data_IF_529942418821
#
_entry.id   IF_529942418821
#
_cell.length_a   1.000
_cell.length_b   1.000
_cell.length_c   1.000
_cell.angle_alpha   90.00
_cell.angle_beta   90.00
_cell.angle_gamma   90.00
#
_symmetry.space_group_name_H-M   'P 1'
#
loop_
_entity.id
_entity.type
_entity.pdbx_description
1 polymer ?
2 polymer ?
3 polymer ?
4 non-polymer ?
5 non-polymer ?
6 water ?
#
# COMPACT_ATOMS: atom_id res chain seq x y z
N UNK A 3 -17.85 4.76 -1.44
CA UNK A 3 -17.78 5.37 -2.75
C UNK A 3 -16.48 4.98 -3.46
N UNK A 4 -16.50 5.02 -4.79
CA UNK A 4 -15.29 4.79 -5.59
C UNK A 4 -14.37 5.99 -5.52
N UNK A 5 -13.07 5.74 -5.68
CA UNK A 5 -12.06 6.77 -5.54
C UNK A 5 -10.98 6.59 -6.59
N UNK A 6 -10.41 7.69 -7.05
CA UNK A 6 -9.14 7.66 -7.76
C UNK A 6 -8.12 8.37 -6.89
N UNK A 7 -6.96 7.74 -6.72
CA UNK A 7 -5.94 8.30 -5.83
C UNK A 7 -4.59 8.18 -6.48
N UNK A 8 -3.82 9.25 -6.42
CA UNK A 8 -2.43 9.27 -6.86
C UNK A 8 -1.50 9.45 -5.68
N UNK A 9 -0.33 8.80 -5.77
CA UNK A 9 0.66 8.78 -4.71
C UNK A 9 2.01 9.08 -5.34
N UNK A 10 2.79 9.97 -4.74
CA UNK A 10 4.15 10.16 -5.25
C UNK A 10 5.13 10.32 -4.10
N UNK A 11 6.38 9.95 -4.39
CA UNK A 11 7.49 10.00 -3.44
C UNK A 11 8.72 10.55 -4.14
N UNK A 12 9.33 11.59 -3.59
CA UNK A 12 10.66 12.01 -4.01
C UNK A 12 11.65 11.81 -2.87
N UNK A 13 12.83 11.29 -3.20
CA UNK A 13 13.86 10.99 -2.20
C UNK A 13 15.16 11.61 -2.67
N UNK A 14 15.77 12.43 -1.85
CA UNK A 14 17.06 13.01 -2.22
C UNK A 14 18.22 12.07 -1.86
N UNK A 15 19.35 12.28 -2.51
CA UNK A 15 20.56 11.51 -2.33
C UNK A 15 21.75 12.43 -2.54
N UNK A 16 21.99 13.32 -1.60
CA UNK A 16 23.02 14.34 -1.77
C UNK A 16 24.39 13.74 -2.07
N UNK A 17 25.05 14.29 -3.06
CA UNK A 17 26.32 13.78 -3.54
C UNK A 17 26.19 12.66 -4.56
N UNK A 18 24.99 12.15 -4.79
CA UNK A 18 24.74 11.06 -5.74
C UNK A 18 23.74 11.47 -6.81
N UNK A 19 23.74 12.75 -7.17
CA UNK A 19 22.82 13.21 -8.18
C UNK A 19 21.53 13.74 -7.60
N UNK A 20 20.57 13.94 -8.49
CA UNK A 20 19.30 14.58 -8.17
C UNK A 20 18.29 13.57 -7.62
N UNK A 21 17.26 14.06 -6.94
CA UNK A 21 16.31 13.15 -6.30
C UNK A 21 15.61 12.23 -7.27
N UNK A 22 15.17 11.08 -6.74
CA UNK A 22 14.39 10.12 -7.47
C UNK A 22 12.92 10.32 -7.16
N UNK A 23 12.08 10.17 -8.17
CA UNK A 23 10.64 10.40 -8.09
C UNK A 23 9.91 9.15 -8.55
N UNK A 24 9.03 8.62 -7.69
CA UNK A 24 8.20 7.47 -8.03
C UNK A 24 6.74 7.82 -7.76
N UNK A 25 5.88 7.57 -8.75
CA UNK A 25 4.46 7.87 -8.63
C UNK A 25 3.63 6.68 -9.09
N UNK A 26 2.49 6.48 -8.44
CA UNK A 26 1.52 5.45 -8.81
C UNK A 26 0.11 6.01 -8.71
N UNK A 27 -0.80 5.41 -9.49
CA UNK A 27 -2.21 5.79 -9.44
C UNK A 27 -3.09 4.57 -9.30
N UNK A 28 -4.21 4.76 -8.58
CA UNK A 28 -5.14 3.70 -8.22
C UNK A 28 -6.56 4.12 -8.49
N UNK A 29 -7.39 3.18 -8.93
CA UNK A 29 -8.83 3.27 -8.74
C UNK A 29 -9.19 2.32 -7.62
N UNK A 30 -9.70 2.86 -6.51
CA UNK A 30 -9.97 2.04 -5.34
C UNK A 30 -8.66 1.36 -4.95
N UNK A 31 -8.65 0.06 -4.80
CA UNK A 31 -7.42 -0.65 -4.45
C UNK A 31 -6.76 -1.35 -5.63
N UNK A 32 -7.01 -0.88 -6.85
CA UNK A 32 -6.45 -1.45 -8.06
C UNK A 32 -5.52 -0.44 -8.73
N UNK A 33 -4.24 -0.80 -8.84
CA UNK A 33 -3.29 0.11 -9.45
C UNK A 33 -3.47 0.12 -10.96
N UNK A 34 -3.34 1.29 -11.58
CA UNK A 34 -3.41 1.32 -13.04
C UNK A 34 -2.23 2.02 -13.71
N UNK A 35 -1.37 2.73 -12.98
CA UNK A 35 -0.29 3.46 -13.63
C UNK A 35 0.89 3.56 -12.68
N UNK A 36 2.09 3.66 -13.24
CA UNK A 36 3.32 3.89 -12.49
C UNK A 36 4.26 4.79 -13.29
N UNK A 37 5.15 5.45 -12.55
CA UNK A 37 6.25 6.23 -13.14
C UNK A 37 7.40 6.23 -12.16
N UNK A 38 8.61 6.05 -12.69
CA UNK A 38 9.83 6.04 -11.87
C UNK A 38 10.89 6.79 -12.65
N UNK A 39 11.40 7.90 -12.08
CA UNK A 39 12.40 8.69 -12.78
C UNK A 39 13.71 7.94 -12.93
N UNK A 40 13.93 6.88 -12.15
CA UNK A 40 15.11 6.04 -12.25
C UNK A 40 14.87 4.78 -13.06
N UNK A 41 13.69 4.65 -13.67
CA UNK A 41 13.41 3.45 -14.45
C UNK A 41 14.30 3.39 -15.69
N UNK A 42 14.47 2.18 -16.24
CA UNK A 42 15.24 2.05 -17.47
C UNK A 42 14.72 2.99 -18.55
N UNK A 43 13.41 3.07 -18.73
CA UNK A 43 12.80 4.08 -19.58
C UNK A 43 11.76 4.83 -18.76
N UNK A 44 12.01 6.09 -18.40
CA UNK A 44 11.10 6.78 -17.48
C UNK A 44 9.89 7.35 -18.19
N UNK A 45 8.83 6.55 -18.21
CA UNK A 45 7.57 6.87 -18.85
C UNK A 45 6.43 6.42 -17.96
N UNK A 46 5.28 7.06 -18.12
CA UNK A 46 4.08 6.50 -17.52
C UNK A 46 3.78 5.16 -18.16
N UNK A 47 3.44 4.15 -17.36
CA UNK A 47 3.23 2.81 -17.89
C UNK A 47 1.97 2.19 -17.30
N UNK A 48 1.25 1.40 -18.10
CA UNK A 48 0.01 0.78 -17.60
C UNK A 48 0.29 -0.35 -16.63
N UNK A 49 -0.60 -0.48 -15.63
CA UNK A 49 -0.50 -1.56 -14.67
C UNK A 49 -1.84 -2.27 -14.48
N UNK A 50 -2.83 -1.93 -15.30
CA UNK A 50 -4.12 -2.62 -15.32
C UNK A 50 -4.55 -2.76 -16.79
N UNK A 51 -5.23 -3.86 -17.12
CA UNK A 51 -5.66 -4.05 -18.51
C UNK A 51 -6.61 -2.98 -19.02
N UNK A 52 -7.45 -2.40 -18.16
CA UNK A 52 -8.47 -1.47 -18.63
C UNK A 52 -7.92 -0.08 -18.93
N UNK A 53 -6.61 0.10 -18.87
CA UNK A 53 -5.95 1.33 -19.31
C UNK A 53 -4.94 1.06 -20.42
N UNK A 54 -4.76 -0.21 -20.80
CA UNK A 54 -3.81 -0.55 -21.86
C UNK A 54 -4.19 0.00 -23.24
N UNK A 55 -5.47 0.23 -23.47
CA UNK A 55 -5.96 0.68 -24.77
C UNK A 55 -5.82 2.18 -24.98
N UNK A 56 -5.55 2.94 -23.95
CA UNK A 56 -5.43 4.38 -24.11
C UNK A 56 -4.27 4.66 -25.07
N UNK A 57 -4.47 5.64 -25.94
CA UNK A 57 -3.54 5.86 -27.03
C UNK A 57 -2.25 6.49 -26.57
N UNK A 58 -1.29 6.60 -27.51
CA UNK A 58 0.00 7.22 -27.19
C UNK A 58 -0.12 8.65 -26.73
N UNK A 59 -1.21 9.33 -27.08
CA UNK A 59 -1.42 10.69 -26.61
C UNK A 59 -1.65 10.73 -25.11
N UNK A 60 -2.51 9.85 -24.60
CA UNK A 60 -2.72 9.72 -23.16
C UNK A 60 -1.39 9.47 -22.46
N UNK A 61 -0.61 8.50 -22.94
CA UNK A 61 0.62 8.13 -22.25
C UNK A 61 1.68 9.20 -22.37
N UNK A 62 1.77 9.89 -23.50
CA UNK A 62 2.65 11.04 -23.61
C UNK A 62 2.25 12.12 -22.62
N UNK A 63 0.97 12.41 -22.55
CA UNK A 63 0.41 13.44 -21.69
C UNK A 63 0.75 13.15 -20.23
N UNK A 64 0.49 11.94 -19.82
CA UNK A 64 0.75 11.58 -18.44
C UNK A 64 2.24 11.60 -18.13
N UNK A 65 3.06 11.10 -19.06
CA UNK A 65 4.51 11.09 -18.85
C UNK A 65 5.05 12.50 -18.62
N UNK A 66 4.56 13.47 -19.40
CA UNK A 66 5.06 14.84 -19.26
C UNK A 66 4.69 15.43 -17.90
N UNK A 67 3.48 15.14 -17.41
CA UNK A 67 3.09 15.60 -16.08
C UNK A 67 4.00 15.01 -15.01
N UNK A 68 4.30 13.72 -15.11
CA UNK A 68 5.16 13.09 -14.10
C UNK A 68 6.55 13.72 -14.08
N UNK A 69 7.11 13.98 -15.26
CA UNK A 69 8.44 14.57 -15.32
C UNK A 69 8.45 15.99 -14.75
N UNK A 70 7.39 16.73 -15.01
CA UNK A 70 7.30 18.07 -14.47
C UNK A 70 7.18 18.05 -12.95
N UNK A 71 6.39 17.14 -12.43
CA UNK A 71 6.23 17.06 -10.98
C UNK A 71 7.53 16.62 -10.31
N UNK A 72 8.28 15.70 -10.94
CA UNK A 72 9.57 15.33 -10.39
C UNK A 72 10.47 16.55 -10.26
N UNK A 73 10.47 17.40 -11.30
CA UNK A 73 11.31 18.60 -11.27
C UNK A 73 10.86 19.54 -10.16
N UNK A 74 9.54 19.73 -10.02
CA UNK A 74 9.00 20.58 -8.96
C UNK A 74 9.39 20.05 -7.58
N UNK A 75 9.28 18.72 -7.38
CA UNK A 75 9.63 18.14 -6.09
C UNK A 75 11.09 18.42 -5.73
N UNK A 76 11.98 18.44 -6.72
CA UNK A 76 13.37 18.76 -6.42
C UNK A 76 13.50 20.13 -5.78
N UNK A 77 12.79 21.12 -6.34
CA UNK A 77 12.77 22.46 -5.77
C UNK A 77 12.16 22.45 -4.38
N UNK A 78 11.03 21.75 -4.22
CA UNK A 78 10.38 21.69 -2.90
C UNK A 78 11.31 21.12 -1.85
N UNK A 79 12.01 20.03 -2.18
CA UNK A 79 12.96 19.46 -1.22
C UNK A 79 14.04 20.48 -0.86
N UNK A 80 14.52 21.24 -1.85
CA UNK A 80 15.49 22.29 -1.58
C UNK A 80 14.91 23.36 -0.65
N UNK A 81 13.67 23.76 -0.90
CA UNK A 81 13.05 24.79 -0.06
C UNK A 81 12.85 24.27 1.36
N UNK A 82 12.41 23.01 1.50
CA UNK A 82 12.12 22.45 2.81
C UNK A 82 13.38 22.33 3.65
N UNK A 83 14.49 21.93 3.03
CA UNK A 83 15.75 21.88 3.75
C UNK A 83 16.10 23.25 4.31
N UNK A 84 15.86 24.30 3.53
CA UNK A 84 16.06 25.65 4.03
C UNK A 84 15.15 26.01 5.19
N UNK A 85 13.83 25.74 5.04
CA UNK A 85 12.88 26.09 6.09
C UNK A 85 13.28 25.50 7.44
N UNK A 86 13.78 24.26 7.43
CA UNK A 86 14.07 23.55 8.66
C UNK A 86 15.54 23.61 9.03
N UNK A 87 16.33 24.41 8.30
CA UNK A 87 17.75 24.64 8.59
C UNK A 87 18.52 23.33 8.65
N UNK A 88 18.23 22.44 7.71
CA UNK A 88 18.87 21.14 7.69
C UNK A 88 20.12 21.15 6.80
N UNK A 89 21.04 20.25 7.12
CA UNK A 89 22.29 20.16 6.39
C UNK A 89 22.07 19.71 4.96
N UNK A 90 23.00 20.10 4.07
CA UNK A 90 22.99 19.63 2.70
C UNK A 90 23.32 18.15 2.57
N UNK A 91 23.82 17.52 3.64
CA UNK A 91 24.34 16.17 3.54
C UNK A 91 23.28 15.09 3.69
N UNK A 92 22.15 15.38 4.33
CA UNK A 92 21.19 14.35 4.64
C UNK A 92 20.16 14.14 3.54
N UNK A 93 19.73 12.89 3.41
CA UNK A 93 18.64 12.52 2.52
C UNK A 93 17.29 12.83 3.16
N UNK A 94 16.33 13.26 2.35
CA UNK A 94 15.00 13.59 2.83
C UNK A 94 13.95 13.11 1.83
N UNK A 95 12.71 13.03 2.30
CA UNK A 95 11.61 12.44 1.55
C UNK A 95 10.46 13.41 1.48
N UNK A 96 9.86 13.54 0.29
CA UNK A 96 8.64 14.31 0.11
C UNK A 96 7.58 13.40 -0.49
N UNK A 97 6.43 13.27 0.19
CA UNK A 97 5.32 12.45 -0.29
C UNK A 97 4.09 13.30 -0.53
N UNK A 98 3.32 12.91 -1.53
CA UNK A 98 2.08 13.57 -1.94
C UNK A 98 1.04 12.51 -2.20
N UNK A 99 -0.18 12.74 -1.72
CA UNK A 99 -1.32 11.91 -2.07
C UNK A 99 -2.50 12.81 -2.33
N UNK A 100 -3.17 12.61 -3.45
CA UNK A 100 -4.39 13.35 -3.72
C UNK A 100 -5.39 12.44 -4.41
N UNK A 101 -6.65 12.83 -4.37
CA UNK A 101 -7.64 11.98 -4.99
C UNK A 101 -9.02 12.57 -4.89
N UNK A 102 -9.94 11.89 -5.56
CA UNK A 102 -11.34 12.28 -5.62
C UNK A 102 -12.22 11.06 -5.33
N UNK A 103 -13.27 11.28 -4.55
CA UNK A 103 -14.30 10.28 -4.33
C UNK A 103 -15.51 10.63 -5.20
N UNK A 104 -16.10 9.61 -5.81
CA UNK A 104 -17.22 9.79 -6.74
C UNK A 104 -18.54 9.81 -5.99
N UNK A 105 -19.32 10.88 -6.19
CA UNK A 105 -20.60 11.04 -5.55
C UNK A 105 -21.72 10.42 -6.34
N UNK A 106 -22.90 10.30 -5.71
CA UNK A 106 -24.02 9.62 -6.37
C UNK A 106 -24.59 10.35 -7.58
N UNK A 107 -24.19 11.60 -7.82
CA UNK A 107 -24.59 12.31 -9.02
C UNK A 107 -23.55 12.23 -10.14
N UNK A 108 -22.54 11.38 -9.99
CA UNK A 108 -21.47 11.33 -10.98
C UNK A 108 -20.52 12.50 -10.93
N UNK A 109 -20.55 13.28 -9.86
CA UNK A 109 -19.63 14.39 -9.67
C UNK A 109 -18.86 14.19 -8.37
N UNK A 110 -18.01 15.14 -8.05
CA UNK A 110 -17.18 15.04 -6.86
C UNK A 110 -18.02 14.96 -5.59
N UNK A 111 -17.75 13.94 -4.77
CA UNK A 111 -18.28 13.82 -3.42
C UNK A 111 -17.35 14.48 -2.41
N UNK A 112 -16.06 14.20 -2.51
CA UNK A 112 -15.07 14.86 -1.67
C UNK A 112 -13.71 14.72 -2.34
N UNK A 113 -12.85 15.71 -2.10
CA UNK A 113 -11.50 15.69 -2.63
C UNK A 113 -10.50 15.83 -1.51
N UNK A 114 -9.27 15.39 -1.76
CA UNK A 114 -8.24 15.47 -0.77
C UNK A 114 -6.91 15.59 -1.44
N UNK A 115 -6.00 16.26 -0.74
CA UNK A 115 -4.68 16.56 -1.26
C UNK A 115 -3.77 16.84 -0.11
N UNK A 116 -2.80 16.00 0.14
CA UNK A 116 -1.95 16.18 1.28
C UNK A 116 -0.53 15.86 0.99
N UNK A 117 0.37 16.47 1.77
CA UNK A 117 1.81 16.29 1.61
C UNK A 117 2.47 16.03 2.96
N UNK A 118 3.55 15.22 2.92
CA UNK A 118 4.32 14.90 4.10
C UNK A 118 5.81 15.07 3.80
N UNK A 119 6.56 15.50 4.80
CA UNK A 119 8.00 15.66 4.71
C UNK A 119 8.66 14.77 5.74
N UNK A 120 9.57 13.91 5.28
CA UNK A 120 10.22 12.92 6.13
C UNK A 120 9.20 12.14 6.97
N UNK A 121 8.08 11.80 6.36
CA UNK A 121 7.10 10.91 6.98
C UNK A 121 6.14 11.58 7.95
N UNK A 122 6.13 12.91 8.02
CA UNK A 122 5.25 13.64 8.92
C UNK A 122 4.38 14.61 8.13
N UNK A 123 3.10 14.69 8.48
CA UNK A 123 2.16 15.64 7.86
C UNK A 123 2.79 17.02 7.69
N UNK A 124 2.65 17.60 6.49
CA UNK A 124 3.15 18.94 6.22
C UNK A 124 2.06 19.96 5.88
N UNK A 125 1.36 19.76 4.80
CA UNK A 125 0.26 20.66 4.44
C UNK A 125 -0.83 19.85 3.77
N UNK A 126 -2.09 20.24 4.00
CA UNK A 126 -3.23 19.56 3.43
C UNK A 126 -4.28 20.54 2.93
N UNK A 127 -4.89 20.21 1.80
CA UNK A 127 -6.05 20.95 1.35
C UNK A 127 -7.25 20.59 2.21
N UNK A 128 -7.94 21.61 2.70
CA UNK A 128 -9.08 21.37 3.56
C UNK A 128 -10.26 20.88 2.75
N UNK A 129 -11.28 20.39 3.46
CA UNK A 129 -12.45 19.82 2.80
C UNK A 129 -13.17 20.82 1.91
N UNK A 130 -13.06 22.11 2.21
CA UNK A 130 -13.69 23.11 1.35
C UNK A 130 -13.01 23.25 -0.01
N UNK A 131 -11.84 22.65 -0.16
CA UNK A 131 -11.06 22.70 -1.38
C UNK A 131 -10.70 24.14 -1.70
N UNK A 132 -10.66 24.98 -0.70
CA UNK A 132 -10.33 26.39 -0.86
C UNK A 132 -9.22 26.90 0.04
N UNK A 133 -9.08 26.27 1.18
CA UNK A 133 -8.14 26.65 2.18
C UNK A 133 -7.18 25.51 2.55
N UNK A 134 -6.06 25.85 3.15
CA UNK A 134 -5.02 24.90 3.49
C UNK A 134 -4.82 24.83 5.00
N UNK A 135 -4.47 23.65 5.50
CA UNK A 135 -4.02 23.48 6.88
C UNK A 135 -2.53 23.19 6.87
N UNK A 136 -1.77 24.01 7.59
CA UNK A 136 -0.33 23.88 7.72
C UNK A 136 0.01 23.22 9.06
N UNK A 137 0.94 22.27 9.03
CA UNK A 137 1.27 21.53 10.24
C UNK A 137 2.10 22.37 11.21
N UNK A 138 2.89 23.31 10.71
CA UNK A 138 3.82 24.05 11.57
C UNK A 138 4.18 25.37 10.88
N UNK A 139 5.10 26.12 11.50
CA UNK A 139 5.43 27.43 10.94
C UNK A 139 6.15 27.34 9.60
N UNK A 140 6.80 26.22 9.29
CA UNK A 140 7.38 26.08 7.95
C UNK A 140 6.29 25.88 6.91
N UNK A 141 5.33 24.99 7.18
CA UNK A 141 4.23 24.80 6.26
C UNK A 141 3.35 26.05 6.13
N UNK A 142 3.40 26.98 7.10
CA UNK A 142 2.66 28.23 6.97
C UNK A 142 3.28 29.13 5.90
N UNK A 143 4.58 28.99 5.67
CA UNK A 143 5.21 29.65 4.53
C UNK A 143 4.62 29.13 3.24
N UNK A 144 4.60 27.80 3.08
CA UNK A 144 3.97 27.20 1.91
C UNK A 144 2.53 27.66 1.77
N UNK A 145 1.79 27.67 2.89
CA UNK A 145 0.40 28.12 2.87
C UNK A 145 0.28 29.52 2.28
N UNK A 146 1.14 30.44 2.73
CA UNK A 146 1.10 31.81 2.20
C UNK A 146 1.47 31.85 0.72
N UNK A 147 2.50 31.09 0.32
CA UNK A 147 2.84 31.04 -1.10
C UNK A 147 1.67 30.52 -1.93
N UNK A 148 1.01 29.46 -1.46
CA UNK A 148 -0.03 28.83 -2.27
C UNK A 148 -1.33 29.65 -2.28
N UNK A 149 -1.60 30.40 -1.21
CA UNK A 149 -2.70 31.35 -1.25
C UNK A 149 -2.44 32.45 -2.28
N UNK A 150 -1.22 32.97 -2.32
CA UNK A 150 -0.91 34.01 -3.29
C UNK A 150 -0.94 33.48 -4.72
N UNK A 151 -0.48 32.24 -4.92
CA UNK A 151 -0.49 31.61 -6.23
C UNK A 151 -1.85 31.05 -6.62
N UNK A 152 -2.86 31.19 -5.75
CA UNK A 152 -4.21 30.68 -6.01
C UNK A 152 -4.15 29.19 -6.36
N UNK A 153 -3.31 28.47 -5.61
CA UNK A 153 -3.06 27.06 -5.89
C UNK A 153 -4.30 26.20 -5.64
N UNK A 154 -5.07 26.52 -4.59
CA UNK A 154 -6.23 25.70 -4.25
C UNK A 154 -7.27 25.72 -5.37
N UNK A 155 -7.46 26.87 -6.02
CA UNK A 155 -8.41 26.91 -7.13
C UNK A 155 -7.98 25.98 -8.26
N UNK A 156 -6.67 25.88 -8.50
CA UNK A 156 -6.17 24.95 -9.50
C UNK A 156 -6.44 23.52 -9.11
N UNK A 157 -6.12 23.16 -7.86
CA UNK A 157 -6.33 21.80 -7.41
C UNK A 157 -7.82 21.46 -7.42
N UNK A 158 -8.66 22.39 -6.96
CA UNK A 158 -10.09 22.14 -6.95
C UNK A 158 -10.61 21.89 -8.35
N UNK A 159 -10.13 22.65 -9.34
CA UNK A 159 -10.61 22.46 -10.71
C UNK A 159 -10.27 21.06 -11.21
N UNK A 160 -9.06 20.57 -10.90
CA UNK A 160 -8.71 19.19 -11.27
C UNK A 160 -9.60 18.20 -10.56
N UNK A 161 -9.76 18.36 -9.23
CA UNK A 161 -10.53 17.37 -8.47
C UNK A 161 -11.98 17.31 -8.92
N UNK A 162 -12.60 18.47 -9.15
CA UNK A 162 -13.97 18.52 -9.59
C UNK A 162 -14.26 18.14 -11.03
N UNK A 163 -13.26 18.27 -11.87
CA UNK A 163 -13.45 17.98 -13.24
C UNK A 163 -12.73 16.79 -13.77
N UNK A 164 -11.47 16.96 -14.11
CA UNK A 164 -10.68 15.92 -14.69
C UNK A 164 -10.61 14.65 -13.83
N UNK A 165 -10.47 14.79 -12.53
CA UNK A 165 -10.35 13.61 -11.68
C UNK A 165 -11.61 12.76 -11.73
N UNK A 166 -12.78 13.38 -11.58
CA UNK A 166 -14.03 12.63 -11.57
C UNK A 166 -14.35 12.09 -12.96
N UNK A 167 -14.09 12.88 -14.00
CA UNK A 167 -14.36 12.41 -15.36
C UNK A 167 -13.56 11.17 -15.70
N UNK A 168 -12.27 11.15 -15.36
CA UNK A 168 -11.47 9.97 -15.66
C UNK A 168 -11.78 8.81 -14.75
N UNK A 169 -12.09 9.08 -13.47
CA UNK A 169 -12.53 8.01 -12.58
C UNK A 169 -13.75 7.29 -13.14
N UNK A 170 -14.69 8.05 -13.71
CA UNK A 170 -15.87 7.45 -14.31
C UNK A 170 -15.52 6.62 -15.55
N UNK A 171 -14.63 7.15 -16.40
CA UNK A 171 -14.20 6.40 -17.58
C UNK A 171 -13.55 5.08 -17.20
N UNK A 172 -12.64 5.11 -16.22
CA UNK A 172 -11.98 3.89 -15.77
C UNK A 172 -12.97 2.90 -15.17
N UNK A 173 -13.93 3.40 -14.38
CA UNK A 173 -14.91 2.50 -13.77
C UNK A 173 -15.74 1.79 -14.84
N UNK A 174 -16.04 2.47 -15.94
CA UNK A 174 -16.78 1.82 -17.03
C UNK A 174 -15.91 0.83 -17.80
N UNK A 175 -14.69 1.24 -18.18
CA UNK A 175 -13.83 0.36 -18.98
C UNK A 175 -13.37 -0.85 -18.19
N UNK A 176 -13.20 -0.73 -16.88
CA UNK A 176 -12.80 -1.86 -16.08
C UNK A 176 -13.91 -2.35 -15.16
N UNK A 177 -15.16 -2.23 -15.62
CA UNK A 177 -16.29 -2.47 -14.73
C UNK A 177 -16.35 -3.90 -14.24
N UNK A 178 -15.94 -4.87 -15.06
CA UNK A 178 -16.11 -6.25 -14.64
C UNK A 178 -15.12 -6.67 -13.55
N UNK A 179 -14.16 -5.81 -13.20
CA UNK A 179 -13.32 -6.04 -12.04
C UNK A 179 -13.40 -4.93 -11.00
N UNK A 180 -13.60 -3.67 -11.42
CA UNK A 180 -13.61 -2.56 -10.48
C UNK A 180 -14.93 -2.43 -9.72
N UNK A 181 -16.05 -2.86 -10.31
CA UNK A 181 -17.35 -2.70 -9.68
C UNK A 181 -17.85 -4.01 -9.05
N UNK A 182 -16.91 -4.87 -8.67
CA UNK A 182 -17.18 -6.20 -8.13
C UNK A 182 -16.47 -6.35 -6.79
N UNK A 183 -17.21 -6.37 -5.70
CA UNK A 183 -16.62 -6.75 -4.43
C UNK A 183 -16.45 -8.27 -4.40
N UNK A 184 -15.37 -8.74 -3.78
CA UNK A 184 -15.13 -10.16 -3.57
C UNK A 184 -15.08 -10.41 -2.08
N UNK A 185 -15.98 -11.23 -1.57
CA UNK A 185 -16.04 -11.47 -0.14
C UNK A 185 -14.82 -12.28 0.31
N UNK A 186 -14.44 -12.16 1.57
CA UNK A 186 -13.34 -13.00 2.08
C UNK A 186 -13.79 -14.45 2.19
N UNK A 187 -12.87 -15.34 1.86
CA UNK A 187 -13.02 -16.76 2.10
C UNK A 187 -12.26 -17.07 3.37
N UNK A 188 -12.94 -17.62 4.38
CA UNK A 188 -12.36 -17.73 5.70
C UNK A 188 -12.15 -19.17 6.12
N UNK A 189 -11.23 -19.35 7.07
CA UNK A 189 -11.08 -20.61 7.78
C UNK A 189 -10.30 -20.34 9.06
N UNK A 190 -10.42 -21.25 10.02
CA UNK A 190 -9.71 -21.14 11.29
C UNK A 190 -8.80 -22.34 11.45
N UNK A 191 -7.53 -22.08 11.73
CA UNK A 191 -6.57 -23.15 12.00
C UNK A 191 -6.19 -23.16 13.47
N UNK A 192 -5.59 -24.27 13.89
CA UNK A 192 -5.37 -24.57 15.29
C UNK A 192 -4.01 -25.21 15.47
N UNK A 193 -3.18 -24.65 16.33
CA UNK A 193 -1.80 -25.11 16.53
C UNK A 193 -1.48 -25.17 18.00
N UNK A 194 -1.49 -26.35 18.61
CA UNK A 194 -1.05 -26.46 20.01
C UNK A 194 0.36 -25.91 20.20
N UNK A 195 0.58 -25.21 21.31
CA UNK A 195 1.90 -24.65 21.62
C UNK A 195 2.45 -25.16 22.95
N UNK A 196 1.67 -25.89 23.73
CA UNK A 196 2.12 -26.43 25.00
C UNK A 196 1.14 -27.51 25.42
N UNK A 197 1.31 -28.05 26.62
CA UNK A 197 0.35 -29.04 27.07
C UNK A 197 -0.96 -28.42 27.58
N UNK A 198 -1.16 -27.11 27.44
CA UNK A 198 -2.47 -26.55 27.77
C UNK A 198 -2.80 -25.25 27.04
N UNK A 199 -2.07 -24.88 25.99
CA UNK A 199 -2.39 -23.71 25.21
C UNK A 199 -2.27 -24.03 23.72
N UNK A 200 -3.00 -23.27 22.91
CA UNK A 200 -3.00 -23.48 21.48
C UNK A 200 -3.29 -22.16 20.77
N UNK A 201 -2.69 -21.99 19.60
CA UNK A 201 -2.97 -20.83 18.76
C UNK A 201 -4.19 -21.11 17.91
N UNK A 202 -5.11 -20.15 17.87
CA UNK A 202 -6.19 -20.12 16.90
C UNK A 202 -5.88 -19.01 15.90
N UNK A 203 -5.89 -19.33 14.62
CA UNK A 203 -5.59 -18.34 13.58
C UNK A 203 -6.78 -18.24 12.64
N UNK A 204 -7.35 -17.03 12.56
CA UNK A 204 -8.50 -16.76 11.71
C UNK A 204 -8.03 -16.13 10.41
N UNK A 205 -8.37 -16.76 9.29
CA UNK A 205 -7.91 -16.39 7.97
C UNK A 205 -9.01 -15.73 7.14
N UNK A 206 -8.63 -14.71 6.39
CA UNK A 206 -9.47 -14.14 5.33
C UNK A 206 -8.64 -14.08 4.06
N UNK A 207 -9.14 -14.70 3.00
CA UNK A 207 -8.40 -14.81 1.75
C UNK A 207 -9.25 -14.36 0.59
N UNK A 208 -8.60 -13.82 -0.43
CA UNK A 208 -9.25 -13.59 -1.70
C UNK A 208 -10.25 -12.46 -1.73
N UNK A 209 -10.09 -11.46 -0.86
CA UNK A 209 -11.12 -10.42 -0.78
C UNK A 209 -10.69 -9.16 -1.51
N UNK A 210 -11.70 -8.38 -1.91
CA UNK A 210 -11.49 -7.10 -2.59
C UNK A 210 -12.74 -6.27 -2.35
N UNK A 211 -12.59 -5.00 -1.95
CA UNK A 211 -11.36 -4.25 -1.73
C UNK A 211 -10.63 -4.66 -0.46
N UNK A 212 -9.57 -3.91 -0.14
CA UNK A 212 -8.64 -4.32 0.90
C UNK A 212 -9.15 -4.09 2.33
N UNK A 213 -10.03 -3.14 2.53
CA UNK A 213 -10.51 -2.86 3.87
C UNK A 213 -11.26 -4.07 4.45
N UNK A 214 -10.87 -4.49 5.65
CA UNK A 214 -11.49 -5.61 6.33
C UNK A 214 -11.28 -5.40 7.82
N UNK A 215 -12.15 -5.98 8.64
CA UNK A 215 -11.95 -6.07 10.08
C UNK A 215 -11.98 -7.54 10.47
N UNK A 216 -10.96 -7.97 11.23
CA UNK A 216 -10.85 -9.31 11.79
C UNK A 216 -10.62 -9.17 13.28
N UNK A 217 -11.51 -9.72 14.09
CA UNK A 217 -11.33 -9.62 15.54
C UNK A 217 -11.65 -10.96 16.18
N UNK A 218 -10.96 -11.23 17.29
CA UNK A 218 -11.28 -12.38 18.12
C UNK A 218 -12.02 -11.92 19.37
N UNK A 219 -13.02 -12.71 19.78
CA UNK A 219 -13.73 -12.52 21.03
C UNK A 219 -13.63 -13.76 21.90
N UNK A 220 -13.57 -13.54 23.22
CA UNK A 220 -13.66 -14.61 24.21
C UNK A 220 -14.90 -14.34 25.05
N UNK A 221 -15.83 -15.29 25.08
CA UNK A 221 -17.12 -15.07 25.74
C UNK A 221 -17.72 -13.74 25.31
N UNK A 222 -17.59 -13.41 24.03
CA UNK A 222 -18.12 -12.16 23.49
C UNK A 222 -17.32 -10.90 23.81
N UNK A 223 -16.18 -11.02 24.49
CA UNK A 223 -15.34 -9.88 24.84
C UNK A 223 -14.18 -9.78 23.86
N UNK A 224 -14.07 -8.63 23.18
CA UNK A 224 -12.99 -8.43 22.23
C UNK A 224 -11.62 -8.61 22.88
N UNK A 225 -10.72 -9.27 22.18
CA UNK A 225 -9.38 -9.58 22.67
C UNK A 225 -8.28 -8.91 21.86
N UNK A 226 -8.49 -7.66 21.44
CA UNK A 226 -7.56 -7.03 20.49
C UNK A 226 -6.16 -6.89 21.08
N UNK A 227 -6.04 -6.56 22.36
CA UNK A 227 -4.70 -6.42 22.92
C UNK A 227 -3.89 -7.71 22.84
N UNK A 228 -4.56 -8.85 22.97
CA UNK A 228 -3.90 -10.15 22.94
C UNK A 228 -3.91 -10.79 21.55
N UNK A 229 -4.31 -10.06 20.52
CA UNK A 229 -4.42 -10.61 19.17
C UNK A 229 -3.20 -10.20 18.35
N UNK A 230 -2.62 -11.15 17.65
CA UNK A 230 -1.57 -10.86 16.67
C UNK A 230 -2.26 -10.67 15.32
N UNK A 231 -2.13 -9.47 14.75
CA UNK A 231 -2.87 -9.08 13.56
C UNK A 231 -1.85 -8.68 12.50
N UNK A 232 -1.70 -9.47 11.44
CA UNK A 232 -0.76 -9.09 10.40
C UNK A 232 -1.36 -8.01 9.51
N UNK A 233 -0.47 -7.24 8.88
CA UNK A 233 -0.90 -6.23 7.93
C UNK A 233 -1.60 -6.87 6.74
N UNK A 234 -2.69 -6.24 6.29
CA UNK A 234 -3.37 -6.70 5.09
C UNK A 234 -2.40 -6.72 3.92
N UNK A 235 -2.41 -7.82 3.17
CA UNK A 235 -1.34 -8.06 2.21
C UNK A 235 -1.91 -8.47 0.85
N UNK A 236 -1.24 -8.10 -0.22
CA UNK A 236 -1.70 -8.45 -1.56
C UNK A 236 -1.39 -9.90 -1.89
N UNK A 237 -2.35 -10.59 -2.51
CA UNK A 237 -2.07 -11.93 -2.99
C UNK A 237 -1.30 -11.93 -4.31
N UNK A 238 -1.34 -10.84 -5.05
CA UNK A 238 -0.70 -10.73 -6.34
C UNK A 238 -1.62 -10.86 -7.51
N UNK A 239 -2.87 -11.28 -7.29
CA UNK A 239 -3.86 -11.45 -8.34
C UNK A 239 -4.97 -10.40 -8.29
N UNK A 240 -4.77 -9.32 -7.54
CA UNK A 240 -5.79 -8.32 -7.36
C UNK A 240 -6.56 -8.42 -6.05
N UNK A 241 -6.46 -9.54 -5.34
CA UNK A 241 -7.15 -9.72 -4.07
C UNK A 241 -6.18 -9.58 -2.91
N UNK A 242 -6.72 -9.64 -1.70
CA UNK A 242 -5.97 -9.38 -0.48
C UNK A 242 -6.17 -10.51 0.52
N UNK A 243 -5.31 -10.53 1.54
CA UNK A 243 -5.31 -11.56 2.57
C UNK A 243 -5.00 -10.92 3.91
N UNK A 244 -5.48 -11.56 4.98
CA UNK A 244 -5.17 -11.11 6.32
C UNK A 244 -5.45 -12.27 7.28
N UNK A 245 -4.72 -12.29 8.40
CA UNK A 245 -5.09 -13.20 9.48
C UNK A 245 -4.90 -12.53 10.84
N UNK A 246 -5.58 -13.11 11.83
CA UNK A 246 -5.57 -12.69 13.22
C UNK A 246 -5.45 -13.92 14.10
N UNK A 247 -4.54 -13.90 15.06
CA UNK A 247 -4.34 -15.09 15.88
C UNK A 247 -4.33 -14.72 17.37
N UNK A 248 -4.83 -15.65 18.17
CA UNK A 248 -4.81 -15.59 19.63
C UNK A 248 -4.28 -16.91 20.16
N UNK A 249 -3.55 -16.84 21.27
CA UNK A 249 -3.18 -18.02 22.04
C UNK A 249 -4.22 -18.22 23.15
N UNK A 250 -4.84 -19.39 23.17
CA UNK A 250 -6.01 -19.64 24.03
C UNK A 250 -5.73 -20.85 24.90
N UNK A 251 -6.40 -20.96 26.04
CA UNK A 251 -6.29 -22.19 26.84
C UNK A 251 -6.89 -23.35 26.07
N UNK A 252 -6.12 -24.43 25.94
CA UNK A 252 -6.64 -25.63 25.31
C UNK A 252 -7.86 -26.11 26.07
N UNK A 253 -8.88 -26.51 25.32
CA UNK A 253 -10.16 -26.85 25.91
C UNK A 253 -11.13 -25.70 26.07
N UNK A 254 -10.70 -24.47 25.80
CA UNK A 254 -11.61 -23.33 25.81
C UNK A 254 -11.86 -22.79 24.41
N UNK A 255 -11.44 -23.53 23.37
CA UNK A 255 -11.51 -22.98 22.02
C UNK A 255 -12.94 -22.62 21.61
N UNK A 256 -13.93 -23.34 22.11
CA UNK A 256 -15.32 -23.07 21.76
C UNK A 256 -15.81 -21.71 22.22
N UNK A 257 -15.13 -21.16 23.20
CA UNK A 257 -15.51 -19.87 23.74
C UNK A 257 -14.92 -18.70 22.95
N UNK A 258 -14.13 -18.98 21.91
CA UNK A 258 -13.54 -17.93 21.10
C UNK A 258 -14.25 -17.85 19.75
N UNK A 259 -14.56 -16.63 19.33
CA UNK A 259 -15.19 -16.43 18.04
C UNK A 259 -14.39 -15.40 17.26
N UNK A 260 -14.25 -15.66 15.96
CA UNK A 260 -13.62 -14.72 15.04
C UNK A 260 -14.70 -13.95 14.31
N UNK A 261 -14.56 -12.64 14.25
CA UNK A 261 -15.57 -11.79 13.64
C UNK A 261 -14.97 -11.10 12.43
N UNK A 262 -15.68 -11.16 11.31
CA UNK A 262 -15.19 -10.64 10.03
C UNK A 262 -16.18 -9.61 9.49
N UNK A 263 -15.67 -8.45 9.13
CA UNK A 263 -16.45 -7.39 8.49
C UNK A 263 -15.81 -7.03 7.15
N UNK A 264 -16.62 -7.01 6.10
CA UNK A 264 -16.13 -6.68 4.76
C UNK A 264 -17.33 -6.25 3.91
N UNK A 265 -17.10 -5.37 2.97
CA UNK A 265 -18.18 -4.89 2.16
C UNK A 265 -18.81 -5.95 1.29
N UNK A 266 -18.09 -7.00 1.01
CA UNK A 266 -18.64 -8.11 0.24
C UNK A 266 -19.52 -9.06 1.01
N UNK A 267 -19.64 -8.88 2.37
CA UNK A 267 -20.50 -9.72 3.22
C UNK A 267 -21.81 -9.01 3.50
N UNK A 268 -22.94 -9.73 3.41
CA UNK A 268 -24.22 -9.08 3.70
C UNK A 268 -24.38 -8.71 5.17
N UNK A 269 -23.73 -9.46 6.06
CA UNK A 269 -23.75 -9.19 7.49
C UNK A 269 -22.40 -9.61 8.04
N UNK A 270 -22.00 -9.11 9.21
CA UNK A 270 -20.78 -9.59 9.83
C UNK A 270 -20.80 -11.11 10.01
N UNK A 271 -19.63 -11.70 9.86
CA UNK A 271 -19.48 -13.15 9.90
C UNK A 271 -18.90 -13.56 11.25
N UNK A 272 -19.46 -14.60 11.86
CA UNK A 272 -18.96 -15.13 13.13
C UNK A 272 -18.47 -16.55 12.90
N UNK A 273 -17.21 -16.81 13.28
CA UNK A 273 -16.57 -18.08 13.00
C UNK A 273 -16.06 -18.73 14.27
N UNK A 274 -16.00 -20.06 14.27
CA UNK A 274 -15.38 -20.83 15.32
C UNK A 274 -14.45 -21.87 14.71
N UNK A 275 -13.50 -22.35 15.50
CA UNK A 275 -12.73 -23.52 15.10
C UNK A 275 -13.63 -24.74 15.20
N UNK A 276 -13.68 -25.55 14.16
CA UNK A 276 -14.65 -26.63 14.25
C UNK A 276 -14.01 -27.99 14.54
N UNK A 277 -12.87 -28.34 13.91
CA UNK A 277 -12.24 -29.59 14.36
C UNK A 277 -11.73 -29.52 15.80
N UNK B 1 15.99 11.67 10.47
CA UNK B 1 14.60 11.51 10.09
C UNK B 1 14.04 10.19 10.60
N UNK B 2 12.77 9.95 10.30
CA UNK B 2 12.12 8.72 10.74
C UNK B 2 12.77 7.52 10.09
N UNK B 3 12.92 6.45 10.88
CA UNK B 3 13.42 5.17 10.39
C UNK B 3 12.49 4.11 11.00
N UNK B 4 11.54 3.61 10.21
CA UNK B 4 10.63 2.55 10.64
C UNK B 4 11.00 1.26 9.91
N UNK B 5 11.12 0.17 10.66
CA UNK B 5 11.62 -1.06 10.07
C UNK B 5 10.49 -1.81 9.36
N UNK B 6 10.80 -2.52 8.27
CA UNK B 6 9.73 -3.22 7.54
C UNK B 6 9.13 -4.38 8.32
N UNK B 7 7.82 -4.52 8.17
CA UNK B 7 7.09 -5.72 8.54
C UNK B 7 7.17 -6.66 7.34
N UNK B 8 7.76 -7.84 7.55
CA UNK B 8 8.12 -8.75 6.46
C UNK B 8 7.22 -9.97 6.53
N UNK B 9 6.47 -10.24 5.47
CA UNK B 9 5.61 -11.42 5.39
C UNK B 9 5.98 -12.26 4.19
N UNK B 10 6.13 -13.57 4.39
CA UNK B 10 6.46 -14.50 3.31
C UNK B 10 5.35 -15.52 3.23
N UNK B 11 4.74 -15.67 2.04
CA UNK B 11 3.50 -16.41 1.94
C UNK B 11 3.20 -16.77 0.50
N UNK B 12 2.31 -17.74 0.31
CA UNK B 12 1.91 -18.15 -1.03
C UNK B 12 0.61 -17.45 -1.44
N UNK B 13 0.43 -17.29 -2.75
CA UNK B 13 -0.81 -16.69 -3.24
C UNK B 13 -2.01 -17.57 -2.91
N UNK B 14 -1.91 -18.86 -3.22
CA UNK B 14 -2.93 -19.86 -2.96
C UNK B 14 -2.47 -20.80 -1.86
N UNK B 15 -3.40 -21.48 -1.17
CA UNK B 15 -2.99 -22.45 -0.17
C UNK B 15 -1.97 -23.43 -0.75
N UNK B 16 -0.87 -23.61 -0.03
CA UNK B 16 0.24 -24.40 -0.57
C UNK B 16 -0.14 -25.86 -0.71
N UNK B 17 0.16 -26.42 -1.88
CA UNK B 17 -0.02 -27.84 -2.16
C UNK B 17 1.23 -28.32 -2.88
N UNK B 18 1.87 -29.35 -2.32
CA UNK B 18 3.15 -29.79 -2.87
C UNK B 18 2.98 -30.32 -4.29
N UNK B 19 3.84 -29.86 -5.19
CA UNK B 19 3.76 -30.23 -6.58
C UNK B 19 2.76 -29.47 -7.43
N UNK B 20 2.09 -28.45 -6.89
CA UNK B 20 1.18 -27.60 -7.66
C UNK B 20 1.75 -26.20 -7.75
N UNK B 21 1.88 -25.70 -8.98
CA UNK B 21 2.43 -24.38 -9.22
C UNK B 21 1.66 -23.30 -8.46
N UNK B 22 2.39 -22.33 -7.93
CA UNK B 22 1.85 -21.31 -7.03
C UNK B 22 2.70 -20.05 -7.22
N UNK B 23 2.47 -19.04 -6.38
CA UNK B 23 3.33 -17.85 -6.37
C UNK B 23 3.82 -17.60 -4.96
N UNK B 24 5.12 -17.37 -4.84
CA UNK B 24 5.77 -17.05 -3.57
C UNK B 24 5.87 -15.53 -3.45
N UNK B 25 5.30 -14.99 -2.36
CA UNK B 25 5.21 -13.57 -2.11
C UNK B 25 6.08 -13.18 -0.92
N UNK B 26 6.80 -12.06 -1.06
CA UNK B 26 7.40 -11.38 0.07
C UNK B 26 6.85 -9.96 0.09
N UNK B 27 6.13 -9.63 1.14
CA UNK B 27 5.51 -8.32 1.27
C UNK B 27 6.21 -7.60 2.40
N UNK B 28 6.70 -6.39 2.12
CA UNK B 28 7.33 -5.55 3.11
C UNK B 28 6.49 -4.29 3.24
N UNK B 29 6.10 -3.96 4.47
CA UNK B 29 5.20 -2.83 4.67
C UNK B 29 5.58 -2.09 5.95
N UNK B 30 5.02 -0.88 6.09
CA UNK B 30 5.21 -0.11 7.29
C UNK B 30 6.59 0.48 7.48
N UNK B 31 7.36 0.65 6.41
CA UNK B 31 8.73 1.08 6.57
C UNK B 31 8.92 2.50 6.08
N UNK B 32 10.03 3.10 6.51
CA UNK B 32 10.40 4.48 6.16
C UNK B 32 11.87 4.63 6.57
N UNK B 33 12.72 5.24 5.73
CA UNK B 33 12.44 5.75 4.39
C UNK B 33 12.36 4.60 3.38
N UNK B 34 12.31 4.93 2.10
CA UNK B 34 11.84 3.97 1.12
C UNK B 34 12.92 3.08 0.51
N UNK B 35 14.20 3.42 0.64
CA UNK B 35 15.24 2.55 0.08
C UNK B 35 15.21 1.20 0.77
N UNK B 36 15.14 0.13 -0.02
CA UNK B 36 15.02 -1.21 0.53
C UNK B 36 15.47 -2.19 -0.53
N UNK B 37 16.08 -3.30 -0.10
CA UNK B 37 16.47 -4.38 -0.98
C UNK B 37 15.80 -5.66 -0.52
N UNK B 38 15.27 -6.43 -1.47
CA UNK B 38 14.51 -7.62 -1.16
C UNK B 38 14.90 -8.73 -2.12
N UNK B 39 15.31 -9.88 -1.58
CA UNK B 39 15.53 -11.07 -2.39
C UNK B 39 14.63 -12.21 -1.93
N UNK B 40 14.12 -12.98 -2.87
CA UNK B 40 13.52 -14.26 -2.56
C UNK B 40 14.61 -15.34 -2.67
N UNK B 41 14.60 -16.29 -1.75
CA UNK B 41 15.62 -17.34 -1.67
C UNK B 41 14.99 -18.73 -1.79
N UNK B 42 15.67 -19.62 -2.51
CA UNK B 42 15.37 -21.04 -2.51
C UNK B 42 16.62 -21.78 -2.07
N UNK B 43 16.50 -22.53 -0.98
CA UNK B 43 17.63 -23.24 -0.37
C UNK B 43 18.82 -22.31 -0.18
N UNK B 44 18.54 -21.11 0.35
CA UNK B 44 19.58 -20.17 0.72
C UNK B 44 20.15 -19.31 -0.40
N UNK B 45 19.75 -19.56 -1.64
CA UNK B 45 20.33 -18.90 -2.80
C UNK B 45 19.29 -18.02 -3.50
N UNK B 46 19.77 -16.93 -4.10
CA UNK B 46 18.90 -15.94 -4.70
C UNK B 46 18.10 -16.53 -5.86
N UNK B 47 16.79 -16.28 -5.86
CA UNK B 47 15.96 -16.56 -7.01
C UNK B 47 16.07 -15.37 -7.96
N UNK B 48 16.47 -15.66 -9.20
CA UNK B 48 16.43 -14.76 -10.32
C UNK B 48 15.02 -14.77 -10.90
N UNK B 49 14.77 -13.78 -11.77
CA UNK B 49 13.42 -13.58 -12.33
C UNK B 49 12.38 -13.45 -11.22
N UNK B 50 12.64 -12.54 -10.29
CA UNK B 50 11.63 -12.12 -9.32
C UNK B 50 11.06 -10.78 -9.75
N UNK B 51 9.74 -10.67 -9.70
CA UNK B 51 9.06 -9.42 -10.04
C UNK B 51 8.66 -8.68 -8.78
N UNK B 52 8.31 -7.41 -8.96
CA UNK B 52 7.91 -6.62 -7.82
C UNK B 52 6.98 -5.51 -8.17
N UNK B 53 6.23 -5.07 -7.17
CA UNK B 53 5.30 -3.96 -7.34
C UNK B 53 6.05 -2.62 -7.35
N UNK B 54 5.29 -1.54 -7.50
CA UNK B 54 5.82 -0.19 -7.53
C UNK B 54 5.60 0.50 -6.20
N UNK B 55 6.57 1.34 -5.81
CA UNK B 55 6.55 1.98 -4.49
C UNK B 55 5.25 2.73 -4.25
N UNK B 56 4.57 2.36 -3.16
CA UNK B 56 3.34 3.00 -2.76
C UNK B 56 3.39 3.16 -1.25
N UNK B 57 2.36 3.77 -0.67
CA UNK B 57 2.39 3.98 0.76
C UNK B 57 0.98 4.06 1.33
N UNK B 58 0.90 3.86 2.65
CA UNK B 58 -0.34 3.76 3.39
C UNK B 58 -0.74 5.12 3.95
N UNK B 59 -1.86 5.11 4.67
CA UNK B 59 -2.40 6.35 5.22
C UNK B 59 -1.45 7.02 6.19
N UNK B 60 -0.61 6.26 6.89
CA UNK B 60 0.35 6.83 7.82
C UNK B 60 1.68 7.17 7.16
N UNK B 61 1.73 7.18 5.83
CA UNK B 61 2.87 7.54 4.99
C UNK B 61 3.93 6.43 4.93
N UNK B 62 3.73 5.30 5.60
CA UNK B 62 4.72 4.22 5.52
C UNK B 62 4.58 3.47 4.21
N UNK B 63 5.72 2.97 3.70
CA UNK B 63 5.81 2.39 2.38
C UNK B 63 5.48 0.91 2.39
N UNK B 64 5.11 0.39 1.22
CA UNK B 64 4.95 -1.04 1.05
C UNK B 64 5.31 -1.47 -0.38
N UNK B 65 5.78 -2.71 -0.49
CA UNK B 65 6.22 -3.33 -1.74
C UNK B 65 5.95 -4.82 -1.68
N UNK B 66 5.61 -5.39 -2.84
CA UNK B 66 5.43 -6.83 -3.02
C UNK B 66 6.49 -7.35 -3.98
N UNK B 67 7.20 -8.41 -3.57
CA UNK B 67 8.12 -9.14 -4.44
C UNK B 67 7.58 -10.55 -4.62
N UNK B 68 7.64 -11.10 -5.83
CA UNK B 68 7.00 -12.40 -6.04
C UNK B 68 7.61 -13.17 -7.20
N UNK B 69 7.39 -14.48 -7.19
CA UNK B 69 7.87 -15.35 -8.25
C UNK B 69 6.99 -16.60 -8.29
N UNK B 70 6.88 -17.20 -9.47
CA UNK B 70 6.32 -18.54 -9.54
C UNK B 70 7.17 -19.51 -8.74
N UNK B 71 6.52 -20.45 -8.05
CA UNK B 71 7.28 -21.51 -7.40
C UNK B 71 6.37 -22.72 -7.23
N UNK B 72 7.01 -23.85 -6.96
CA UNK B 72 6.31 -25.10 -6.66
C UNK B 72 6.66 -25.53 -5.26
N UNK B 73 5.72 -25.48 -4.32
CA UNK B 73 6.01 -25.98 -2.97
C UNK B 73 6.40 -27.45 -3.03
N UNK B 74 7.40 -27.81 -2.22
CA UNK B 74 7.81 -29.20 -2.07
C UNK B 74 8.01 -29.49 -0.60
N UNK B 75 8.20 -30.78 -0.29
CA UNK B 75 8.41 -31.17 1.09
C UNK B 75 9.73 -30.66 1.64
N UNK B 76 10.79 -30.65 0.81
CA UNK B 76 12.15 -30.47 1.32
C UNK B 76 12.84 -29.18 0.91
N UNK B 77 12.34 -28.43 -0.07
CA UNK B 77 12.99 -27.18 -0.44
C UNK B 77 12.58 -26.09 0.53
N UNK B 78 13.53 -25.23 0.87
CA UNK B 78 13.32 -24.14 1.81
C UNK B 78 13.20 -22.81 1.08
N UNK B 79 12.09 -22.11 1.30
CA UNK B 79 11.86 -20.80 0.71
C UNK B 79 11.93 -19.71 1.77
N UNK B 80 12.47 -18.56 1.39
CA UNK B 80 12.64 -17.48 2.35
C UNK B 80 12.72 -16.15 1.62
N UNK B 81 12.67 -15.07 2.40
CA UNK B 81 12.83 -13.72 1.90
C UNK B 81 13.93 -13.04 2.70
N UNK B 82 14.79 -12.29 2.03
CA UNK B 82 15.91 -11.59 2.66
C UNK B 82 15.74 -10.10 2.38
N UNK B 83 15.81 -9.29 3.44
CA UNK B 83 15.48 -7.87 3.36
C UNK B 83 16.60 -7.03 3.97
N UNK B 84 16.99 -5.96 3.28
CA UNK B 84 17.90 -4.99 3.86
C UNK B 84 17.29 -3.60 3.83
N UNK B 85 17.53 -2.84 4.90
CA UNK B 85 16.93 -1.54 5.16
C UNK B 85 17.84 -0.84 6.16
N UNK B 86 17.77 0.50 6.20
CA UNK B 86 18.64 1.26 7.08
C UNK B 86 18.42 0.89 8.55
N UNK B 87 17.25 0.37 8.90
CA UNK B 87 16.96 -0.10 10.27
C UNK B 87 17.57 -1.46 10.59
N UNK B 88 18.30 -2.09 9.66
CA UNK B 88 18.85 -3.43 9.89
C UNK B 88 20.36 -3.39 9.71
N UNK B 89 21.10 -3.88 10.71
CA UNK B 89 22.56 -3.90 10.59
C UNK B 89 23.03 -4.99 9.64
N UNK B 90 22.32 -6.10 9.56
CA UNK B 90 22.55 -7.14 8.58
C UNK B 90 21.21 -7.47 7.96
N UNK B 91 21.20 -8.03 6.74
CA UNK B 91 19.92 -8.43 6.14
C UNK B 91 19.14 -9.38 7.03
N UNK B 92 17.82 -9.18 7.07
CA UNK B 92 16.92 -10.03 7.81
C UNK B 92 16.37 -11.14 6.91
N UNK B 93 16.42 -12.37 7.38
CA UNK B 93 15.89 -13.52 6.66
C UNK B 93 14.62 -13.99 7.36
N UNK B 94 13.53 -14.10 6.60
CA UNK B 94 12.27 -14.65 7.10
C UNK B 94 11.96 -15.91 6.28
N UNK B 95 11.86 -17.05 6.97
CA UNK B 95 11.56 -18.30 6.30
C UNK B 95 10.05 -18.47 6.12
N UNK B 96 9.67 -19.07 4.99
CA UNK B 96 8.26 -19.30 4.70
C UNK B 96 7.64 -20.32 5.66
N UNK B 97 6.50 -19.95 6.25
CA UNK B 97 5.63 -20.84 7.01
C UNK B 97 4.31 -20.97 6.26
N UNK B 98 3.89 -22.21 5.95
CA UNK B 98 2.72 -22.39 5.08
C UNK B 98 1.40 -22.00 5.72
N UNK B 99 1.36 -21.80 7.04
CA UNK B 99 0.14 -21.29 7.67
C UNK B 99 0.39 -19.91 8.27
N UNK B 100 1.25 -19.12 7.64
CA UNK B 100 1.34 -17.71 8.02
C UNK B 100 1.31 -16.79 6.81
N UNK C 1 3.04 23.03 -11.27
CA UNK C 1 2.47 23.70 -10.12
C UNK C 1 3.54 24.33 -9.23
N UNK C 2 3.10 24.87 -8.10
CA UNK C 2 3.99 25.48 -7.19
C UNK C 2 4.83 24.55 -6.34
N UNK C 3 6.05 24.96 -6.14
CA UNK C 3 6.87 24.28 -5.16
C UNK C 3 6.38 24.63 -3.77
N UNK C 4 6.71 23.78 -2.82
CA UNK C 4 6.42 24.03 -1.42
C UNK C 4 7.28 25.19 -0.91
#
# INVERSE_FOLDING_TARGET
AGSHSMRYFSTSVSRPGRGEPRFIAVGYVDDTQFVRFDSDAASPRGEPRAPWVEQEGPEYWDRETQKYKRQAQTDRVSLRNLRGYYNQSEAGSHTLQWMFGCDLGPDGRLLRGYDQSAYDGKDYIALNEDLRSWTAADTAAQITQRKWEAAREAEQRRAYLEGTCVEWLRRYLENGKETLQRAEHPKTHVTHHPVSDHEATLRCWALGFYPAEITLTWQWDGEDQTQDTELVETRPAGDGTFQKWAAVVVPSGEEQRYTCHVQHEGLPEPLTLRWEP
AIQRTPKIQVYSRHPAENGKSNFLNCYVSGFHPSDIEVDLLKNGERIEKVEHSDLSFSKDWSFYLLYYTEFTPTEKDEYACRVNHVTLSQPKIVKWDRDM
GAAL
#
